data_IF_136890437822
#
_entry.id   IF_136890437822
#
_cell.length_a   1.000
_cell.length_b   1.000
_cell.length_c   1.000
_cell.angle_alpha   90.00
_cell.angle_beta   90.00
_cell.angle_gamma   90.00
#
_symmetry.space_group_name_H-M   'P 1'
#
loop_
_entity.id
_entity.type
_entity.pdbx_description
1 polymer ?
#
# COMPACT_ATOMS: atom_id res chain seq x y z
N UNK A 1 7.64 -0.47 -0.40
CA UNK A 1 7.99 0.50 -0.18
C UNK A 1 8.64 1.61 0.45
N UNK A 2 9.57 2.65 0.92
CA UNK A 2 9.57 3.48 2.16
C UNK A 2 10.60 4.34 1.69
N UNK A 3 12.47 4.84 2.44
CA UNK A 3 12.87 5.60 2.64
C UNK A 3 13.79 5.61 1.01
N UNK A 4 14.20 3.91 0.66
CA UNK A 4 14.24 3.76 -0.61
C UNK A 4 14.03 4.38 -1.89
N UNK A 5 12.50 4.68 -1.86
CA UNK A 5 11.74 4.36 -3.16
C UNK A 5 12.15 5.76 -4.04
N UNK A 6 12.40 6.90 -3.89
CA UNK A 6 12.86 8.08 -4.58
C UNK A 6 13.86 7.42 -5.91
N UNK A 7 14.91 7.16 -4.80
CA UNK A 7 16.23 6.75 -5.37
C UNK A 7 16.57 5.44 -6.44
N UNK A 8 15.45 4.65 -6.27
CA UNK A 8 15.22 3.22 -6.87
C UNK A 8 14.30 4.23 -8.11
N UNK A 9 13.14 4.86 -7.93
CA UNK A 9 12.83 5.69 -9.17
C UNK A 9 13.11 6.62 -10.09
N UNK A 10 14.11 7.07 -9.36
CA UNK A 10 15.05 7.62 -10.07
C UNK A 10 16.23 7.57 -11.05
N UNK A 11 16.86 6.72 -10.25
CA UNK A 11 17.62 5.22 -11.33
C UNK A 11 17.23 4.54 -12.30
N UNK A 12 15.51 4.86 -12.41
CA UNK A 12 14.78 3.80 -13.40
C UNK A 12 14.37 4.75 -14.29
N UNK A 13 14.14 6.05 -14.22
CA UNK A 13 13.29 7.13 -14.73
C UNK A 13 11.85 6.92 -14.57
N UNK A 14 11.49 5.74 -13.72
CA UNK A 14 9.46 5.69 -13.15
C UNK A 14 9.94 7.06 -12.10
N UNK A 15 8.73 7.65 -12.97
CA UNK A 15 8.23 8.56 -12.77
C UNK A 15 6.61 8.38 -11.56
N UNK A 16 6.03 7.09 -11.37
CA UNK A 16 4.58 6.78 -11.07
C UNK A 16 5.04 5.23 -10.03
N UNK A 17 4.23 5.48 -9.27
CA UNK A 17 4.42 3.74 -8.95
C UNK A 17 3.12 3.43 -8.25
N UNK A 18 2.74 2.26 -8.72
CA UNK A 18 1.05 2.10 -8.13
C UNK A 18 1.30 0.77 -7.18
N UNK A 19 0.63 1.10 -5.65
CA UNK A 19 0.94 -0.42 -4.94
C UNK A 19 -0.18 -1.00 -5.04
N UNK A 20 0.26 -2.34 -4.80
CA UNK A 20 -0.88 -3.64 -5.37
C UNK A 20 -1.28 -3.69 -4.46
N UNK A 21 -1.59 -3.30 -3.08
CA UNK A 21 -3.03 -3.65 -2.45
C UNK A 21 -1.82 -4.21 -0.92
N UNK A 22 -0.40 -2.99 -0.59
CA UNK A 22 0.44 -3.62 0.57
C UNK A 22 -0.68 -3.32 1.75
N UNK A 23 -1.29 -2.12 1.63
CA UNK A 23 -2.65 -1.48 2.65
C UNK A 23 -3.65 -1.70 1.86
N UNK A 24 -4.51 -2.37 3.30
CA UNK A 24 -6.38 -2.02 3.39
C UNK A 24 -6.87 -1.21 3.85
N UNK A 25 -7.70 -0.88 4.39
CA UNK A 25 -8.56 0.23 4.71
C UNK A 25 -7.98 0.72 6.19
N UNK A 26 -7.58 -0.29 7.14
CA UNK A 26 -7.20 0.15 8.26
C UNK A 26 -5.94 0.50 8.34
N UNK A 27 -4.50 -0.24 6.93
CA UNK A 27 -3.38 0.75 6.88
C UNK A 27 -3.45 1.68 5.91
N UNK A 28 -4.14 2.02 5.42
CA UNK A 28 -4.01 2.96 3.79
C UNK A 28 -3.35 4.33 4.54
N UNK A 29 -3.94 4.76 5.52
CA UNK A 29 -3.29 6.25 6.40
C UNK A 29 -1.67 6.16 6.89
N UNK A 30 -1.38 4.50 7.24
CA UNK A 30 -0.44 4.77 7.22
C UNK A 30 0.61 4.61 6.30
N UNK A 31 0.13 3.79 5.09
CA UNK A 31 0.77 3.93 3.38
C UNK A 31 0.95 5.75 3.38
N UNK A 32 -0.35 6.27 3.62
CA UNK A 32 -0.68 7.80 2.89
C UNK A 32 0.63 8.72 3.68
N UNK A 33 0.46 8.29 4.92
CA UNK A 33 1.48 9.66 5.83
C UNK A 33 2.13 9.06 5.84
N UNK A 34 3.58 7.98 5.85
CA UNK A 34 4.65 7.50 6.43
C UNK A 34 5.26 7.04 4.63
N UNK A 35 4.45 7.02 3.99
CA UNK A 35 5.33 6.80 2.33
C UNK A 35 4.82 7.99 1.66
N UNK A 36 3.32 8.12 0.78
CA UNK A 36 3.20 9.03 -0.06
C UNK A 36 3.18 9.58 -0.52
N UNK A 37 3.02 11.13 1.37
CA UNK A 37 3.09 12.38 1.53
C UNK A 37 4.75 12.78 1.71
N UNK A 38 5.63 11.85 1.54
CA UNK A 38 7.18 11.53 1.61
C UNK A 38 7.89 11.29 0.35
N UNK A 39 7.46 10.90 -0.25
CA UNK A 39 8.32 10.20 -1.76
C UNK A 39 7.95 11.44 -2.56
N UNK A 40 8.87 11.75 -3.94
CA UNK A 40 8.58 12.84 -4.49
C UNK A 40 8.25 11.93 -6.04
N UNK A 41 8.21 10.31 -6.01
CA UNK A 41 7.54 10.31 -7.06
C UNK A 41 6.47 9.79 -6.49
N UNK A 42 5.50 10.18 -8.02
CA UNK A 42 3.28 9.75 -7.52
C UNK A 42 3.45 8.18 -7.04
N UNK A 43 2.95 8.48 -5.86
CA UNK A 43 2.61 7.17 -6.11
C UNK A 43 0.72 6.82 -5.68
N UNK A 44 0.23 5.69 -6.41
CA UNK A 44 -1.17 5.66 -6.63
C UNK A 44 -1.23 4.00 -5.78
N UNK A 45 -2.64 3.68 -4.99
CA UNK A 45 -2.62 2.83 -4.15
C UNK A 45 -3.96 1.66 -4.35
N UNK A 46 -3.86 0.24 -4.86
CA UNK A 46 -4.53 -0.34 -4.85
C UNK A 46 -5.45 -0.60 -3.09
N UNK A 47 -6.62 -0.24 -3.17
CA UNK A 47 -6.93 -0.74 -1.46
C UNK A 47 -7.38 -1.91 -1.56
N UNK A 48 -6.42 -3.20 -0.39
CA UNK A 48 -6.48 -4.50 -0.75
C UNK A 48 -7.96 -4.44 -0.15
N UNK A 49 -8.77 -5.66 -0.33
CA UNK A 49 -10.20 -6.50 -0.30
C UNK A 49 -9.79 -6.22 1.75
N UNK A 50 -8.95 -7.19 2.19
CA UNK A 50 -8.58 -7.59 3.25
C UNK A 50 -8.27 -6.18 4.21
N UNK A 51 -8.87 -5.38 4.99
CA UNK A 51 -8.34 -4.42 5.52
C UNK A 51 -7.28 -3.86 6.21
N UNK A 52 -6.46 -5.23 6.47
CA UNK A 52 -4.87 -5.24 7.45
C UNK A 52 -4.01 -4.95 5.87
N UNK A 53 -4.99 -5.40 4.95
CA UNK A 53 -3.89 -5.20 3.58
C UNK A 53 -2.70 -6.65 3.52
N UNK A 54 -1.29 -6.69 3.06
CA UNK A 54 -0.58 -7.39 3.03
C UNK A 54 0.82 -7.08 4.31
N UNK A 55 0.22 -7.14 5.25
CA UNK A 55 1.03 -7.46 7.01
C UNK A 55 1.89 -8.55 7.44
N UNK A 56 1.60 -9.39 6.41
CA UNK A 56 2.01 -10.53 6.79
C UNK A 56 1.50 -11.42 5.60
N UNK A 57 3.30 -12.32 5.20
CA UNK A 57 3.55 -12.70 3.85
C UNK A 57 2.77 -14.39 3.46
N UNK A 58 3.03 -14.96 5.19
CA UNK A 58 2.98 -16.22 5.40
C UNK A 58 1.57 -16.96 5.54
N UNK A 59 0.26 -15.79 5.99
CA UNK A 59 -0.77 -16.22 6.27
C UNK A 59 -1.40 -15.70 5.52
N UNK A 60 -2.30 -15.76 4.66
CA UNK A 60 -3.28 -15.01 3.86
C UNK A 60 -3.98 -14.13 4.48
N UNK A 61 -3.75 -12.44 4.10
CA UNK A 61 -4.63 -11.23 4.94
C UNK A 61 -6.11 -11.92 4.36
N UNK A 62 -6.81 -12.61 3.82
CA UNK A 62 -7.79 -12.71 3.45
C UNK A 62 -8.88 -13.71 3.75
N UNK A 63 -7.33 -14.79 4.66
CA UNK A 63 -7.57 -16.04 5.56
C UNK A 63 -9.03 -16.32 6.51
N UNK A 64 -8.76 -15.15 6.76
CA UNK A 64 -10.01 -15.02 8.02
C UNK A 64 -10.98 -13.89 7.68
N UNK A 65 -11.95 -14.29 7.06
CA UNK A 65 -13.06 -13.20 5.98
C UNK A 65 -13.23 -12.19 7.01
N UNK A 66 -13.21 -12.53 8.41
CA UNK A 66 -14.18 -11.04 9.51
C UNK A 66 -12.79 -9.86 8.89
N UNK A 67 -11.89 -10.18 8.17
CA UNK A 67 -11.14 -9.40 7.94
C UNK A 67 -11.65 -8.48 6.43
N UNK A 68 -12.61 -8.92 5.68
CA UNK A 68 -13.16 -8.58 4.32
C UNK A 68 -13.49 -7.25 4.91
N UNK A 69 -13.06 -6.14 3.97
CA UNK A 69 -14.10 -4.94 4.30
C UNK A 69 -13.55 -4.21 2.80
N UNK A 70 -15.21 -4.45 2.12
CA UNK A 70 -15.71 -3.97 0.47
C UNK A 70 -16.13 -2.56 1.17
N UNK A 71 -15.76 -1.96 2.18
CA UNK A 71 -16.55 -0.48 2.39
C UNK A 71 -16.05 0.29 2.44
N UNK A 72 -14.76 -0.24 3.08
CA UNK A 72 -13.50 0.86 3.46
C UNK A 72 -12.39 1.26 2.53
N UNK A 73 -12.99 1.02 1.07
CA UNK A 73 -12.54 1.54 -0.10
C UNK A 73 -12.37 2.96 -0.47
N UNK A 74 -14.04 3.43 0.11
CA UNK A 74 -14.75 4.79 -0.07
C UNK A 74 -14.10 5.61 0.31
#
# INVERSE_FOLDING_TARGET
MGPQTDARCSASGVTTIVDAGSAGSATFKGLRQHVANKCEVRLRCFVHLSAIGLIHLRVGELMHLAYADPEGGA
#
